data_IF_356018491212
#
_entry.id   IF_356018491212
#
_cell.length_a   1.000
_cell.length_b   1.000
_cell.length_c   1.000
_cell.angle_alpha   90.00
_cell.angle_beta   90.00
_cell.angle_gamma   90.00
#
_symmetry.space_group_name_H-M   'P 1'
#
loop_
_entity.id
_entity.type
_entity.pdbx_description
1 polymer ?
#
# COMPACT_ATOMS: atom_id res chain seq x y z
N UNK A 1 13.28 -6.43 -5.98
CA UNK A 1 13.50 -5.63 -5.01
C UNK A 1 12.14 -4.52 -5.03
N UNK A 2 11.02 -4.16 -4.29
CA UNK A 2 10.07 -3.40 -4.79
C UNK A 2 10.35 -2.01 -3.67
N UNK A 3 10.64 -0.83 -4.30
CA UNK A 3 11.06 0.16 -3.70
C UNK A 3 9.66 1.18 -3.58
N UNK A 4 9.95 1.83 -2.32
CA UNK A 4 8.86 2.13 -2.06
C UNK A 4 8.81 3.72 -1.56
N UNK A 5 8.77 4.69 -2.22
CA UNK A 5 9.24 6.42 -1.78
C UNK A 5 8.16 7.02 -1.14
N UNK A 6 7.95 7.33 0.29
CA UNK A 6 6.94 7.90 0.67
C UNK A 6 7.17 9.14 1.26
N UNK A 7 8.82 9.67 1.52
CA UNK A 7 9.52 11.11 1.89
C UNK A 7 9.48 11.83 0.85
N UNK A 8 8.79 12.76 0.36
CA UNK A 8 9.19 13.38 -0.55
C UNK A 8 7.68 12.93 -1.39
N UNK A 9 7.83 13.22 -2.70
CA UNK A 9 7.10 12.56 -4.14
C UNK A 9 6.55 11.12 -3.78
N UNK A 10 5.46 11.35 -3.54
CA UNK A 10 5.41 8.76 -3.47
C UNK A 10 6.03 8.71 -5.08
N UNK A 11 6.61 7.78 -4.74
CA UNK A 11 7.11 6.52 -5.70
C UNK A 11 7.52 5.44 -5.36
N UNK A 12 6.54 4.83 -6.46
CA UNK A 12 6.83 2.99 -6.51
C UNK A 12 7.40 2.35 -7.67
N UNK A 13 8.84 1.93 -7.23
CA UNK A 13 9.73 1.37 -8.52
C UNK A 13 9.92 -0.61 -8.21
N UNK A 14 9.08 -1.17 -9.56
CA UNK A 14 10.04 -2.43 -9.71
C UNK A 14 11.00 -2.40 -10.06
N UNK A 15 12.24 -3.73 -9.50
CA UNK A 15 13.35 -4.03 -10.14
C UNK A 15 14.01 -2.98 -10.67
N UNK A 16 14.07 -1.58 -10.28
CA UNK A 16 14.77 -0.46 -10.90
C UNK A 16 14.20 0.72 -11.65
N UNK A 17 12.77 -0.27 -11.98
CA UNK A 17 12.10 0.72 -12.90
C UNK A 17 10.76 1.47 -12.65
N UNK A 18 9.85 2.18 -12.69
CA UNK A 18 8.88 2.30 -12.20
C UNK A 18 7.70 1.89 -12.19
N UNK A 19 6.72 1.47 -11.37
CA UNK A 19 5.93 0.69 -11.43
C UNK A 19 4.74 0.90 -12.57
N UNK A 20 4.41 0.16 -13.63
CA UNK A 20 3.64 0.55 -14.33
C UNK A 20 2.25 -0.16 -14.32
N UNK A 21 1.00 0.01 -13.85
CA UNK A 21 -0.20 -0.89 -13.78
C UNK A 21 -1.09 -0.44 -15.61
N UNK A 22 -1.60 -1.65 -15.70
CA UNK A 22 -1.91 -2.18 -17.02
C UNK A 22 -3.33 -0.79 -17.37
N UNK A 23 -3.94 -0.33 -16.19
CA UNK A 23 -5.29 0.21 -16.26
C UNK A 23 -4.51 1.93 -16.06
N UNK A 24 -5.69 2.88 -16.53
CA UNK A 24 -5.74 4.11 -16.00
C UNK A 24 -5.65 4.73 -14.90
N UNK A 25 -6.59 3.83 -14.32
CA UNK A 25 -7.12 4.46 -12.68
C UNK A 25 -6.58 3.70 -11.59
N UNK A 26 -5.25 3.52 -11.95
CA UNK A 26 -4.33 2.46 -10.92
C UNK A 26 -4.04 3.15 -9.75
N UNK A 27 -4.54 4.68 -9.40
CA UNK A 27 -3.96 5.05 -7.51
C UNK A 27 -4.41 4.86 -6.67
N UNK A 28 -5.74 3.79 -6.65
CA UNK A 28 -6.14 3.73 -5.20
C UNK A 28 -5.20 1.54 -5.68
N UNK A 29 -4.91 1.23 -6.53
CA UNK A 29 -4.22 0.45 -6.14
C UNK A 29 -3.14 0.71 -5.67
N UNK A 30 -2.05 1.65 -6.22
CA UNK A 30 -1.07 2.69 -5.45
C UNK A 30 -0.87 2.68 -4.11
N UNK A 31 -2.21 3.31 -4.05
CA UNK A 31 -2.61 3.46 -2.80
C UNK A 31 -2.48 2.27 -1.52
N UNK A 32 -3.10 1.13 -1.85
CA UNK A 32 -2.81 -0.07 -1.03
C UNK A 32 -1.59 -0.13 -0.59
N UNK A 33 -0.78 -0.20 -1.76
CA UNK A 33 0.96 -0.38 -1.46
C UNK A 33 1.16 0.62 -0.36
N UNK A 34 1.20 2.06 -0.39
CA UNK A 34 1.41 3.35 -0.12
C UNK A 34 1.29 2.87 1.63
N UNK A 35 -0.07 2.64 1.79
CA UNK A 35 -0.67 2.57 3.21
C UNK A 35 -0.20 1.40 3.56
N UNK A 36 0.08 0.11 3.18
CA UNK A 36 0.75 -0.76 3.55
C UNK A 36 2.49 -0.70 4.81
N UNK A 37 3.20 0.14 3.57
CA UNK A 37 4.40 0.50 3.65
C UNK A 37 4.34 1.61 4.88
N UNK A 38 3.43 2.73 4.88
CA UNK A 38 3.24 3.45 6.02
C UNK A 38 2.90 2.98 7.15
N UNK A 39 2.12 2.19 7.32
CA UNK A 39 1.73 1.01 8.76
C UNK A 39 2.78 0.16 9.10
N UNK A 40 3.17 -0.26 8.04
CA UNK A 40 4.59 -1.25 8.87
C UNK A 40 4.12 -2.68 9.05
N UNK A 41 3.03 -3.21 9.09
CA UNK A 41 2.16 -4.27 9.59
C UNK A 41 0.83 -5.03 8.61
N UNK A 42 0.30 -6.06 8.77
CA UNK A 42 -0.40 -6.51 8.03
C UNK A 42 -2.34 -5.77 8.20
N UNK A 43 -2.38 -5.95 7.34
CA UNK A 43 -4.07 -4.67 7.54
C UNK A 43 -5.11 -6.10 6.83
N UNK A 44 -6.41 -6.10 7.48
CA UNK A 44 -7.74 -6.94 6.87
C UNK A 44 -7.74 -6.37 5.43
N UNK A 45 -8.73 -6.88 5.02
CA UNK A 45 -9.59 -6.70 3.74
C UNK A 45 -10.11 -5.36 3.97
N UNK A 46 -10.86 -5.74 4.82
CA UNK A 46 -12.35 -5.24 5.57
C UNK A 46 -11.78 -3.78 6.06
N UNK A 47 -10.83 -3.45 6.30
CA UNK A 47 -9.89 -2.34 6.64
C UNK A 47 -9.30 -1.13 5.37
N UNK A 48 -8.94 -2.00 4.77
CA UNK A 48 -8.44 -1.51 3.65
C UNK A 48 -9.60 -1.04 2.93
N UNK A 49 -10.46 -1.88 2.98
CA UNK A 49 -11.66 -1.28 2.08
C UNK A 49 -12.73 0.02 2.97
N UNK A 50 -12.41 -0.52 4.08
CA UNK A 50 -13.30 0.96 4.76
C UNK A 50 -12.51 2.16 4.71
N UNK A 51 -11.01 2.30 4.83
CA UNK A 51 -10.18 3.36 4.50
C UNK A 51 -10.51 4.05 3.18
N UNK A 52 -10.01 3.09 2.09
CA UNK A 52 -10.08 3.80 0.68
C UNK A 52 -11.70 4.21 0.41
N UNK A 53 -12.62 3.21 0.56
CA UNK A 53 -13.96 3.80 -0.33
C UNK A 53 -14.72 3.71 0.94
N UNK A 54 -14.49 4.88 1.84
CA UNK A 54 -15.34 5.36 3.13
C UNK A 54 -16.73 5.58 2.92
N UNK A 55 -16.78 6.30 1.56
CA UNK A 55 -18.19 6.78 1.02
C UNK A 55 -19.04 5.69 0.38
N UNK A 56 -18.59 4.33 0.36
CA UNK A 56 -19.24 3.66 0.09
C UNK A 56 -20.13 2.44 0.62
N UNK A 57 -21.37 2.28 -0.06
CA UNK A 57 -21.59 0.74 1.41
C UNK A 57 -19.81 -0.22 1.13
N UNK A 58 -20.01 -1.05 2.57
CA UNK A 58 -19.59 -2.38 2.47
C UNK A 58 -19.13 -3.06 1.65
N UNK A 59 -20.09 -3.27 0.79
CA UNK A 59 -20.21 -4.68 -0.17
C UNK A 59 -19.55 -4.17 -1.25
N UNK A 60 -19.62 -2.93 -1.36
CA UNK A 60 -19.16 -1.92 -2.85
C UNK A 60 -17.81 -1.71 -2.43
N UNK A 61 -17.70 -1.51 -1.39
CA UNK A 61 -15.52 -0.94 -1.21
C UNK A 61 -14.96 -2.64 -1.35
N UNK A 62 -15.45 -3.54 -0.81
CA UNK A 62 -14.52 -4.52 -1.15
C UNK A 62 -15.36 -5.45 -2.40
N UNK A 63 -15.90 -5.17 -3.08
CA UNK A 63 -15.81 -5.51 -4.36
C UNK A 63 -14.64 -4.42 -5.02
N UNK A 64 -14.57 -3.34 -5.32
CA UNK A 64 -13.41 -2.13 -5.30
C UNK A 64 -12.29 -2.52 -4.73
N UNK A 65 -11.79 -2.97 -3.80
CA UNK A 65 -10.85 -3.64 -3.19
C UNK A 65 -10.24 -5.04 -3.90
N UNK A 66 -11.33 -5.96 -4.20
CA UNK A 66 -11.00 -7.10 -4.88
C UNK A 66 -10.28 -6.66 -5.95
N UNK A 67 -10.96 -5.80 -7.27
CA UNK A 67 -10.76 -5.46 -8.51
C UNK A 67 -9.43 -4.80 -8.35
N UNK A 68 -8.75 -3.71 -7.56
CA UNK A 68 -7.32 -3.25 -7.38
C UNK A 68 -6.69 -3.74 -6.95
N UNK A 69 -6.69 -4.95 -6.26
CA UNK A 69 -5.88 -6.36 -5.56
C UNK A 69 -6.01 -7.07 -7.21
N UNK A 70 -6.64 -7.09 -8.45
CA UNK A 70 -6.43 -7.98 -8.80
C UNK A 70 -5.36 -7.02 -10.09
N UNK A 71 -5.53 -5.80 -9.89
CA UNK A 71 -4.27 -5.22 -11.07
C UNK A 71 -3.07 -5.22 -10.29
N UNK A 72 -2.94 -5.57 -8.88
CA UNK A 72 -1.76 -5.83 -8.21
C UNK A 72 -1.47 -7.31 -8.50
N UNK A 73 -2.04 -8.05 -9.44
CA UNK A 73 -1.65 -9.71 -9.02
C UNK A 73 -0.08 -10.30 -9.13
N UNK A 74 0.49 -9.02 -9.99
CA UNK A 74 1.76 -9.47 -10.66
C UNK A 74 2.53 -9.16 -9.24
N UNK A 75 2.37 -9.10 -8.33
CA UNK A 75 2.84 -8.37 -6.87
C UNK A 75 2.82 -9.49 -5.95
N UNK A 76 1.57 -10.20 -6.13
CA UNK A 76 1.17 -11.18 -5.34
C UNK A 76 1.87 -12.36 -4.89
N UNK A 77 2.09 -12.79 -4.01
CA UNK A 77 3.89 -13.57 -2.88
C UNK A 77 4.90 -13.37 -2.77
N UNK A 78 5.19 -12.77 -3.80
CA UNK A 78 6.56 -12.24 -3.82
C UNK A 78 6.73 -10.82 -3.13
N UNK A 79 5.75 -10.06 -3.05
CA UNK A 79 6.09 -8.66 -2.73
C UNK A 79 5.15 -8.02 -1.73
N UNK A 80 3.88 -8.67 -2.26
CA UNK A 80 2.58 -8.23 -1.38
C UNK A 80 1.84 -10.03 -1.55
N UNK A 81 1.82 -9.86 -0.04
CA UNK A 81 1.31 -11.37 1.18
C UNK A 81 0.16 -11.21 1.74
N UNK A 82 -0.65 -11.67 1.18
CA UNK A 82 -1.92 -12.35 2.00
C UNK A 82 -1.96 -13.75 2.84
N UNK A 83 -2.13 -13.49 4.32
CA UNK A 83 -2.39 -14.47 5.15
C UNK A 83 -3.65 -14.40 5.89
N UNK A 84 -4.22 -15.37 6.24
CA UNK A 84 -5.56 -15.14 6.86
C UNK A 84 -6.68 -13.94 6.80
N UNK A 85 -6.40 -13.56 5.35
CA UNK A 85 -7.47 -12.34 4.99
C UNK A 85 -6.79 -11.29 5.30
N UNK A 86 -5.21 -11.22 5.64
CA UNK A 86 -4.91 -9.96 5.79
C UNK A 86 -3.65 -9.21 5.26
N UNK A 87 -3.74 -8.53 4.70
CA UNK A 87 -2.49 -8.27 3.53
C UNK A 87 -1.24 -7.66 4.54
N UNK A 88 0.05 -7.61 3.71
CA UNK A 88 1.43 -7.63 4.09
C UNK A 88 2.42 -7.06 3.41
N UNK A 89 3.16 -6.44 3.11
CA UNK A 89 4.20 -6.13 2.19
C UNK A 89 5.84 -7.44 2.82
N UNK A 90 6.01 -7.65 2.20
CA UNK A 90 7.29 -8.76 2.42
C UNK A 90 8.43 -8.05 2.32
N UNK A 91 8.83 -7.54 3.92
CA UNK A 91 10.19 -6.95 4.38
C UNK A 91 11.43 -7.65 3.68
N UNK A 92 11.45 -8.86 3.00
CA UNK A 92 12.92 -8.83 2.57
C UNK A 92 12.73 -8.67 1.58
N UNK A 93 11.39 -8.16 0.29
CA UNK A 93 11.28 -8.19 -0.67
C UNK A 93 11.13 -6.94 -1.38
N UNK A 94 10.47 -5.73 -0.17
CA UNK A 94 10.74 -4.40 -0.31
C UNK A 94 11.54 -3.46 0.43
N UNK A 95 11.65 -2.11 -0.03
CA UNK A 95 12.33 -1.22 0.23
C UNK A 95 11.68 0.29 0.87
N UNK A 96 11.75 1.04 1.85
CA UNK A 96 10.57 1.61 2.35
C UNK A 96 11.53 2.76 3.12
N UNK A 97 11.04 4.09 2.36
CA UNK A 97 11.70 4.45 2.82
C UNK A 97 11.50 5.52 4.16
N UNK A 98 10.09 5.65 4.19
CA UNK A 98 9.32 5.82 5.45
C UNK A 98 9.78 5.10 7.00
N UNK A 99 10.37 3.60 6.47
CA UNK A 99 10.51 2.94 7.62
C UNK A 99 12.06 3.26 8.52
N UNK A 100 12.26 3.70 7.71
CA UNK A 100 13.87 4.52 8.12
C UNK A 100 13.09 5.74 8.80
N UNK A 101 12.21 6.62 8.43
CA UNK A 101 12.09 7.83 8.63
C UNK A 101 11.56 7.01 10.27
N UNK A 102 10.62 6.51 10.44
CA UNK A 102 9.66 5.77 11.58
C UNK A 102 10.77 5.24 12.61
N UNK A 103 11.91 5.00 12.46
CA UNK A 103 12.79 4.41 13.13
C UNK A 103 13.01 5.24 14.30
N UNK A 104 13.08 6.95 14.28
CA UNK A 104 13.35 8.12 14.46
C UNK A 104 12.30 8.81 14.85
N UNK A 105 11.35 8.50 14.89
CA UNK A 105 9.90 8.88 15.16
C UNK A 105 9.11 7.91 15.56
N UNK A 106 8.65 7.66 17.18
CA UNK A 106 7.82 6.68 17.34
C UNK A 106 6.12 6.97 17.66
N UNK A 107 5.68 7.72 16.76
CA UNK A 107 4.69 7.76 16.88
C UNK A 107 3.80 7.35 15.35
N UNK A 108 3.00 6.23 15.73
CA UNK A 108 2.40 5.44 13.97
C UNK A 108 1.69 6.01 13.54
N UNK A 109 1.05 6.98 13.86
CA UNK A 109 0.05 7.95 13.10
C UNK A 109 0.53 9.30 12.77
N UNK A 110 1.72 10.03 13.22
CA UNK A 110 2.44 10.95 12.32
C UNK A 110 2.81 10.33 11.05
N UNK A 111 3.47 8.68 11.14
CA UNK A 111 3.64 8.11 10.12
C UNK A 111 2.90 7.88 8.90
N UNK A 112 1.62 7.70 9.39
CA UNK A 112 0.35 7.17 8.74
C UNK A 112 0.24 8.51 8.04
N UNK A 113 -0.04 9.53 8.87
CA UNK A 113 -0.69 10.58 8.30
C UNK A 113 0.06 11.29 7.41
N UNK A 114 1.62 11.26 7.41
CA UNK A 114 2.38 11.85 6.32
C UNK A 114 2.21 10.93 5.60
N UNK A 115 2.30 9.51 5.04
CA UNK A 115 2.51 8.97 4.15
C UNK A 115 0.96 9.29 2.97
N UNK A 116 -0.17 9.39 3.79
CA UNK A 116 -1.31 9.21 3.30
C UNK A 116 -0.80 11.12 2.20
N UNK A 117 -0.92 12.28 3.28
CA UNK A 117 -0.49 13.32 3.32
C UNK A 117 0.48 13.75 1.59
N UNK A 118 1.67 12.34 2.07
CA UNK A 118 2.41 12.90 0.75
C UNK A 118 1.91 12.11 -0.62
N UNK A 119 1.26 10.97 -0.51
CA UNK A 119 0.51 9.77 -1.17
C UNK A 119 -0.23 10.71 -2.25
N UNK A 120 -1.35 11.64 -1.81
CA UNK A 120 -2.41 12.38 -1.99
C UNK A 120 -2.14 13.31 -3.30
#
# INVERSE_FOLDING_TARGET
MLDITLLGPPQISLEGQPLVLRQRNSARAKAILYYLAASGRSESRERLAGLLWSDWPDKKAREYLRGELFLLSGLRQDYLVEVDGRLSLNPLRCHIDLARFCELTEDPQDRIAHALLTAA
#
